data_IF_599199229025
#
_entry.id   IF_599199229025
#
_cell.length_a   1.000
_cell.length_b   1.000
_cell.length_c   1.000
_cell.angle_alpha   90.00
_cell.angle_beta   90.00
_cell.angle_gamma   90.00
#
_symmetry.space_group_name_H-M   'P 1'
#
loop_
_entity.id
_entity.type
_entity.pdbx_description
1 polymer ?
#
# COMPACT_ATOMS: atom_id res chain seq x y z
N UNK A 1 43.37 -6.20 -5.99
CA UNK A 1 42.18 -6.73 -5.23
C UNK A 1 40.82 -6.83 -6.43
N UNK A 2 40.10 -8.01 -6.02
CA UNK A 2 38.70 -7.87 -6.87
C UNK A 2 37.99 -6.91 -6.18
N UNK A 3 37.68 -5.77 -6.92
CA UNK A 3 37.14 -4.50 -6.68
C UNK A 3 35.39 -4.84 -5.89
N UNK A 4 34.97 -4.45 -5.08
CA UNK A 4 33.84 -5.01 -4.39
C UNK A 4 32.70 -4.42 -5.01
N UNK A 5 32.18 -3.95 -6.06
CA UNK A 5 31.70 -3.90 -6.99
C UNK A 5 31.62 -5.16 -7.46
N UNK A 6 32.89 -5.61 -8.02
CA UNK A 6 32.90 -6.96 -8.87
C UNK A 6 31.91 -8.28 -8.15
N UNK A 7 32.74 -8.24 -6.75
CA UNK A 7 32.09 -9.46 -5.78
C UNK A 7 31.08 -9.16 -5.25
N UNK A 8 30.26 -7.83 -5.25
CA UNK A 8 28.87 -7.83 -5.60
C UNK A 8 28.21 -8.80 -6.78
N UNK A 9 28.21 -8.49 -7.83
CA UNK A 9 27.54 -8.73 -8.89
C UNK A 9 28.25 -9.70 -9.43
N UNK A 10 28.93 -10.63 -8.83
CA UNK A 10 29.35 -11.92 -8.78
C UNK A 10 28.38 -12.71 -7.89
N UNK A 11 28.12 -11.93 -6.83
CA UNK A 11 26.85 -12.47 -6.03
C UNK A 11 25.80 -12.39 -6.42
N UNK A 12 25.70 -11.42 -7.18
CA UNK A 12 24.13 -11.71 -8.08
C UNK A 12 23.53 -12.37 -8.97
N UNK A 13 24.65 -12.74 -9.67
CA UNK A 13 24.82 -13.71 -10.49
C UNK A 13 24.36 -15.34 -9.75
N UNK A 14 24.94 -15.66 -9.25
CA UNK A 14 24.60 -16.59 -8.18
C UNK A 14 23.41 -17.11 -7.52
N UNK A 15 22.80 -15.92 -7.34
CA UNK A 15 21.41 -15.81 -6.66
C UNK A 15 20.47 -15.81 -7.90
N UNK A 16 20.50 -15.52 -8.98
CA UNK A 16 19.84 -15.36 -10.02
C UNK A 16 19.50 -17.00 -10.58
N UNK A 17 20.56 -17.70 -10.82
CA UNK A 17 21.50 -19.05 -11.57
C UNK A 17 20.81 -20.02 -10.74
N UNK A 18 20.81 -19.91 -9.06
CA UNK A 18 19.98 -20.55 -8.44
C UNK A 18 18.61 -20.68 -8.38
N UNK A 19 18.36 -19.31 -8.92
CA UNK A 19 16.70 -18.67 -8.62
C UNK A 19 16.11 -18.82 -7.31
N UNK A 20 17.30 -17.85 -6.89
CA UNK A 20 16.54 -17.95 -5.77
C UNK A 20 16.31 -16.02 -4.68
N UNK A 21 15.03 -15.58 -5.26
CA UNK A 21 14.52 -14.73 -4.88
C UNK A 21 14.55 -14.34 -3.63
N UNK A 22 14.55 -14.91 -2.77
CA UNK A 22 14.92 -14.95 -1.00
C UNK A 22 15.97 -13.63 -0.80
N UNK A 23 16.80 -14.97 -1.05
CA UNK A 23 18.63 -14.37 -0.87
C UNK A 23 18.42 -13.16 -1.48
N UNK A 24 18.46 -12.88 -2.94
CA UNK A 24 18.52 -11.89 -4.07
C UNK A 24 18.14 -10.35 -2.63
N UNK A 25 16.52 -10.41 -2.25
CA UNK A 25 16.32 -9.39 -2.12
C UNK A 25 16.62 -9.00 -0.85
N UNK A 26 16.93 -10.41 0.16
CA UNK A 26 17.79 -9.83 1.23
C UNK A 26 19.18 -9.10 0.73
N UNK A 27 19.95 -9.16 -0.24
CA UNK A 27 21.41 -9.08 -0.78
C UNK A 27 21.13 -7.39 -1.20
N UNK A 28 20.20 -6.89 -2.03
CA UNK A 28 19.27 -5.59 -2.21
C UNK A 28 18.96 -4.95 -0.99
N UNK A 29 20.11 -3.90 -0.74
CA UNK A 29 19.53 -3.25 0.96
C UNK A 29 19.00 -1.85 0.23
N UNK A 30 17.94 -1.51 0.38
CA UNK A 30 17.23 -0.51 0.21
C UNK A 30 16.51 0.78 1.52
N UNK A 31 17.15 0.42 2.19
CA UNK A 31 17.10 1.29 3.48
C UNK A 31 18.28 1.75 4.43
N UNK A 32 18.66 2.52 4.95
CA UNK A 32 19.70 2.86 5.98
C UNK A 32 19.09 1.84 7.38
N UNK A 33 20.34 1.75 7.72
CA UNK A 33 21.68 2.10 8.27
C UNK A 33 22.07 0.71 7.33
N UNK A 34 23.05 1.37 6.59
CA UNK A 34 23.55 0.06 5.57
C UNK A 34 24.80 -0.76 6.13
N UNK A 35 25.05 -1.89 5.94
CA UNK A 35 26.17 -2.58 6.91
C UNK A 35 27.49 -1.99 6.06
N UNK A 36 28.84 -2.35 6.58
CA UNK A 36 29.99 -2.26 6.27
C UNK A 36 30.32 -2.00 4.77
N UNK A 37 29.98 -3.56 4.30
CA UNK A 37 30.11 -4.18 2.51
C UNK A 37 29.27 -2.97 1.86
N UNK A 38 28.38 -2.60 1.86
CA UNK A 38 27.85 -1.42 1.12
C UNK A 38 28.30 0.22 1.15
N UNK A 39 29.03 0.49 2.94
CA UNK A 39 29.98 1.66 2.87
C UNK A 39 31.27 1.54 1.80
N UNK A 40 31.11 0.31 1.80
CA UNK A 40 32.42 0.09 1.06
C UNK A 40 32.17 -0.13 -0.48
N UNK A 41 31.10 -0.27 -0.85
CA UNK A 41 30.38 -0.26 -2.24
C UNK A 41 30.46 1.10 -2.82
N UNK A 42 29.37 1.89 -1.51
CA UNK A 42 29.34 3.29 -1.87
C UNK A 42 30.26 4.10 -1.75
N UNK A 43 31.56 3.91 -1.09
CA UNK A 43 32.63 4.50 -1.57
C UNK A 43 33.39 4.04 -3.05
N UNK A 44 33.54 2.84 -3.33
CA UNK A 44 33.99 2.46 -4.40
C UNK A 44 32.94 3.07 -5.27
N UNK A 45 31.81 3.25 -5.64
CA UNK A 45 31.01 4.01 -6.86
C UNK A 45 31.05 5.42 -6.73
N UNK A 46 31.44 6.04 -5.27
CA UNK A 46 31.81 7.75 -5.66
C UNK A 46 32.88 7.60 -6.55
N UNK A 47 33.78 7.73 -6.21
CA UNK A 47 35.11 7.15 -6.54
C UNK A 47 35.09 6.62 -7.96
N UNK A 48 34.93 5.80 -8.58
CA UNK A 48 35.00 5.51 -9.75
C UNK A 48 33.73 5.35 -10.81
N UNK A 49 32.64 5.64 -10.24
CA UNK A 49 31.36 5.81 -11.49
C UNK A 49 30.52 6.76 -10.95
N UNK A 50 31.19 8.28 -10.76
CA UNK A 50 30.65 9.55 -10.88
C UNK A 50 29.41 9.83 -11.84
N UNK A 51 28.46 10.57 -11.38
CA UNK A 51 27.45 10.72 -12.23
C UNK A 51 27.55 11.38 -13.64
N UNK A 52 28.76 11.47 -13.95
CA UNK A 52 29.26 11.52 -15.62
C UNK A 52 29.49 10.73 -16.21
N UNK A 53 29.77 9.35 -15.60
CA UNK A 53 30.27 8.15 -16.03
C UNK A 53 29.35 7.32 -15.76
N UNK A 54 27.80 7.22 -15.93
CA UNK A 54 26.70 6.15 -15.75
C UNK A 54 26.88 4.99 -17.24
N UNK A 55 27.48 5.06 -18.29
CA UNK A 55 27.88 4.49 -19.44
C UNK A 55 28.58 3.28 -19.15
N UNK A 56 29.95 4.31 -18.46
CA UNK A 56 30.78 2.57 -17.85
C UNK A 56 30.01 1.91 -17.04
N UNK A 57 29.26 2.80 -15.86
CA UNK A 57 28.67 1.41 -15.05
C UNK A 57 27.87 0.47 -15.16
N UNK A 58 27.00 1.35 -16.25
CA UNK A 58 25.76 0.21 -17.13
C UNK A 58 27.00 -0.87 -17.74
N UNK A 59 28.02 -0.31 -18.70
CA UNK A 59 28.79 -1.45 -19.31
C UNK A 59 29.06 -2.81 -18.63
N UNK A 60 30.01 -2.10 -17.27
CA UNK A 60 30.44 -2.70 -16.44
C UNK A 60 29.07 -3.50 -15.47
N UNK A 61 28.18 -3.65 -15.35
CA UNK A 61 26.87 -4.40 -15.03
C UNK A 61 26.19 -5.23 -16.39
N UNK A 62 26.26 -4.75 -17.34
CA UNK A 62 26.37 -5.51 -18.81
C UNK A 62 27.09 -6.61 -19.02
N UNK A 63 28.47 -6.28 -18.73
CA UNK A 63 29.75 -7.42 -18.44
C UNK A 63 29.77 -8.41 -17.58
N UNK A 64 29.24 -7.77 -16.04
CA UNK A 64 29.34 -9.10 -15.20
C UNK A 64 27.89 -9.51 -15.25
N UNK A 65 26.87 -9.40 -15.49
CA UNK A 65 25.64 -9.75 -15.19
C UNK A 65 25.34 -11.17 -16.16
N UNK A 66 26.06 -12.03 -16.73
CA UNK A 66 26.28 -12.31 -17.37
C UNK A 66 25.03 -13.39 -17.83
N UNK A 67 24.45 -14.27 -16.27
CA UNK A 67 23.13 -14.79 -16.16
C UNK A 67 21.98 -13.83 -16.76
N UNK A 68 21.78 -12.81 -16.07
CA UNK A 68 21.08 -12.11 -16.73
C UNK A 68 20.79 -11.67 -18.53
N UNK A 69 22.22 -11.53 -18.89
CA UNK A 69 22.75 -11.37 -20.13
C UNK A 69 22.56 -12.05 -20.95
N UNK A 70 22.63 -13.86 -21.09
CA UNK A 70 22.43 -14.84 -21.61
C UNK A 70 21.46 -15.52 -21.39
N UNK A 71 20.41 -15.67 -20.36
CA UNK A 71 19.05 -16.08 -19.74
C UNK A 71 19.82 -16.97 -19.38
N UNK A 72 18.37 -17.86 -18.42
CA UNK A 72 18.34 -19.13 -17.65
C UNK A 72 17.84 -20.17 -18.14
N UNK A 73 18.20 -21.43 -18.39
CA UNK A 73 17.80 -22.30 -19.14
C UNK A 73 16.95 -22.03 -20.24
N UNK A 74 17.50 -20.86 -20.88
CA UNK A 74 16.98 -20.79 -22.79
C UNK A 74 16.27 -20.13 -22.81
N UNK A 75 16.00 -18.94 -21.52
CA UNK A 75 15.28 -17.78 -21.28
C UNK A 75 15.41 -16.79 -22.03
N UNK A 76 14.89 -15.59 -22.49
CA UNK A 76 15.57 -14.42 -22.81
C UNK A 76 16.00 -13.61 -22.35
N UNK A 77 17.02 -12.79 -22.79
CA UNK A 77 18.01 -11.76 -21.90
C UNK A 77 16.93 -11.03 -20.89
N UNK A 78 17.46 -10.59 -19.93
CA UNK A 78 16.89 -10.16 -19.02
C UNK A 78 17.31 -8.38 -18.77
N UNK A 79 17.11 -8.19 -20.03
CA UNK A 79 17.94 -6.28 -19.68
C UNK A 79 17.32 -5.81 -18.54
N UNK A 80 15.97 -5.28 -18.90
CA UNK A 80 15.44 -4.50 -17.65
C UNK A 80 16.29 -4.57 -16.59
N UNK A 81 16.35 -6.18 -15.71
CA UNK A 81 17.22 -6.16 -14.88
C UNK A 81 18.57 -5.32 -14.64
N UNK A 82 19.37 -6.22 -15.77
CA UNK A 82 20.75 -5.02 -15.67
C UNK A 82 20.18 -3.74 -15.33
N UNK A 83 19.31 -2.81 -16.32
CA UNK A 83 18.90 -1.79 -16.19
C UNK A 83 18.31 -1.39 -14.54
N UNK A 84 18.10 -2.20 -13.93
CA UNK A 84 17.49 -1.80 -12.78
C UNK A 84 18.97 -2.08 -11.09
N UNK A 85 19.93 -3.09 -11.42
CA UNK A 85 21.18 -2.99 -11.13
C UNK A 85 21.78 -1.91 -11.49
N UNK A 86 21.79 -1.22 -12.22
CA UNK A 86 22.53 0.17 -12.74
C UNK A 86 21.70 1.39 -11.65
N UNK A 87 20.22 1.09 -11.75
CA UNK A 87 19.86 2.24 -11.01
C UNK A 87 19.79 1.93 -9.73
N UNK A 88 20.04 1.06 -9.33
CA UNK A 88 19.77 0.71 -7.58
C UNK A 88 21.33 1.41 -7.10
N UNK A 89 22.77 0.92 -7.89
CA UNK A 89 23.98 0.90 -7.69
C UNK A 89 23.96 2.44 -7.30
N UNK A 90 23.64 3.18 -8.35
CA UNK A 90 22.83 4.88 -8.42
C UNK A 90 22.61 5.05 -7.36
N UNK A 91 21.33 4.48 -6.55
CA UNK A 91 20.90 4.93 -5.97
C UNK A 91 21.32 4.74 -4.85
N UNK A 92 22.48 3.78 -4.45
CA UNK A 92 23.41 3.42 -3.72
C UNK A 92 24.42 4.50 -3.45
N UNK A 93 24.60 5.02 -4.44
CA UNK A 93 25.94 6.32 -4.38
C UNK A 93 25.24 7.60 -4.06
N UNK A 94 24.10 7.89 -4.48
CA UNK A 94 23.28 9.11 -4.44
C UNK A 94 22.88 9.33 -3.34
N UNK A 95 22.07 7.71 -2.60
CA UNK A 95 21.04 8.40 -1.48
C UNK A 95 21.88 8.86 -0.32
N UNK A 96 20.69 9.89 0.53
CA UNK A 96 21.92 10.53 1.72
C UNK A 96 20.93 9.93 2.96
N UNK A 97 21.45 10.04 3.94
CA UNK A 97 20.75 9.66 5.27
C UNK A 97 19.54 11.20 6.32
N UNK A 98 20.15 12.03 5.73
CA UNK A 98 19.84 13.28 5.82
C UNK A 98 18.53 13.74 5.52
N UNK A 99 17.81 13.95 6.78
CA UNK A 99 16.05 14.67 6.91
C UNK A 99 15.79 15.52 5.74
N UNK A 100 16.91 16.54 5.69
CA UNK A 100 16.52 17.95 4.79
C UNK A 100 16.48 17.14 3.07
N UNK A 101 17.16 16.12 2.50
CA UNK A 101 16.96 15.83 1.25
C UNK A 101 15.91 14.67 1.23
N UNK A 102 15.11 14.15 1.93
CA UNK A 102 14.39 13.04 1.97
C UNK A 102 12.91 13.25 0.69
N UNK A 103 12.70 14.66 -0.32
CA UNK A 103 12.26 14.51 -1.53
C UNK A 103 13.09 13.68 -2.55
N UNK A 104 14.70 14.04 -2.73
CA UNK A 104 15.42 13.70 -3.54
C UNK A 104 15.71 11.96 -3.23
N UNK A 105 15.44 11.50 -2.20
CA UNK A 105 15.66 10.27 -1.91
C UNK A 105 13.87 9.80 -2.18
N UNK A 106 13.06 10.50 -1.82
CA UNK A 106 12.05 10.10 -2.68
C UNK A 106 11.91 9.57 -4.05
N UNK A 107 12.44 10.62 -5.23
CA UNK A 107 12.39 10.81 -6.55
C UNK A 107 13.34 9.68 -6.86
N UNK A 108 14.23 9.16 -6.17
CA UNK A 108 15.39 8.14 -6.53
C UNK A 108 15.05 6.74 -6.34
N UNK A 109 14.07 6.92 -5.30
CA UNK A 109 13.55 5.13 -5.26
C UNK A 109 12.34 5.10 -5.90
N UNK A 110 11.12 6.01 -6.69
CA UNK A 110 10.79 6.39 -7.31
C UNK A 110 11.21 5.60 -8.96
N UNK A 111 12.16 5.84 -9.20
CA UNK A 111 13.00 5.36 -10.55
C UNK A 111 13.10 4.15 -10.10
N UNK A 112 14.04 3.75 -9.08
CA UNK A 112 14.23 2.34 -8.82
C UNK A 112 12.94 1.47 -8.78
N UNK A 113 11.47 1.78 -8.73
CA UNK A 113 10.87 0.86 -8.52
C UNK A 113 10.29 1.23 -9.85
N UNK A 114 10.47 2.18 -10.24
CA UNK A 114 9.78 2.00 -12.11
C UNK A 114 11.13 0.41 -12.65
N UNK A 115 12.24 0.73 -12.81
CA UNK A 115 12.98 -0.27 -12.81
C UNK A 115 12.79 -1.16 -12.49
N UNK A 116 12.36 -1.72 -11.27
CA UNK A 116 11.94 -3.03 -11.04
C UNK A 116 10.95 -3.74 -11.38
N UNK A 117 10.08 -2.79 -11.62
CA UNK A 117 8.58 -3.20 -12.20
C UNK A 117 8.76 -3.49 -13.74
N UNK A 118 9.83 -2.98 -14.41
CA UNK A 118 10.38 -3.32 -15.49
C UNK A 118 10.72 -4.85 -16.01
N UNK A 119 11.70 -4.96 -14.72
CA UNK A 119 12.57 -6.07 -14.45
C UNK A 119 11.57 -7.38 -14.04
N UNK A 120 10.25 -6.81 -13.43
CA UNK A 120 9.31 -8.46 -13.14
C UNK A 120 8.21 -8.87 -14.29
N UNK A 121 8.57 -7.44 -15.55
CA UNK A 121 7.84 -7.79 -16.35
C UNK A 121 8.31 -8.83 -17.46
N UNK A 122 9.66 -9.67 -17.55
CA UNK A 122 9.97 -10.90 -18.07
C UNK A 122 8.96 -12.18 -17.35
N UNK A 123 9.02 -12.86 -18.51
CA UNK A 123 8.17 -13.78 -18.81
C UNK A 123 8.57 -15.21 -17.61
N UNK A 124 9.99 -15.21 -17.35
CA UNK A 124 10.71 -16.68 -15.94
C UNK A 124 11.08 -16.09 -15.40
N UNK A 125 12.19 -15.14 -15.64
CA UNK A 125 12.51 -14.32 -14.50
C UNK A 125 12.32 -13.51 -13.50
N UNK A 126 11.45 -12.90 -13.65
CA UNK A 126 10.89 -11.64 -13.20
C UNK A 126 10.36 -12.11 -12.25
N UNK A 127 10.19 -13.34 -11.97
CA UNK A 127 9.33 -13.86 -10.10
C UNK A 127 10.37 -13.40 -9.54
N UNK A 128 11.47 -13.62 -9.54
CA UNK A 128 12.94 -13.30 -8.69
C UNK A 128 12.82 -12.04 -8.25
N UNK A 129 12.69 -10.79 -9.20
CA UNK A 129 12.06 -9.45 -8.97
C UNK A 129 11.25 -9.19 -7.90
N UNK A 130 9.94 -9.81 -7.73
CA UNK A 130 8.43 -9.68 -6.84
C UNK A 130 9.33 -9.54 -5.33
N UNK A 131 10.29 -10.09 -4.56
CA UNK A 131 10.29 -9.42 -2.89
C UNK A 131 10.65 -8.35 -3.29
N UNK A 132 11.60 -8.07 -4.08
CA UNK A 132 12.38 -7.25 -3.98
C UNK A 132 11.22 -6.09 -4.52
N UNK A 133 10.79 -6.02 -5.16
CA UNK A 133 9.49 -4.98 -5.98
C UNK A 133 8.24 -4.39 -4.67
N UNK A 134 8.24 -5.36 -3.76
CA UNK A 134 7.43 -5.17 -2.44
C UNK A 134 8.17 -4.91 -1.70
N UNK A 135 9.67 -5.00 -1.52
CA UNK A 135 10.41 -4.24 -0.45
C UNK A 135 10.35 -2.88 -1.06
N UNK A 136 10.51 -2.27 -2.16
CA UNK A 136 10.47 -1.13 -2.58
C UNK A 136 9.26 0.08 -2.28
N UNK A 137 8.59 -1.19 -3.08
CA UNK A 137 6.96 -0.59 -2.57
C UNK A 137 6.61 0.10 -1.25
N UNK A 138 6.94 -1.09 0.26
CA UNK A 138 6.88 -0.20 1.31
C UNK A 138 7.61 0.64 1.17
N UNK A 139 8.57 0.66 1.22
CA UNK A 139 9.63 1.51 1.37
C UNK A 139 9.37 3.03 0.74
N UNK A 140 8.52 2.90 -0.55
CA UNK A 140 7.77 4.11 -1.04
C UNK A 140 6.82 4.78 -0.66
N UNK A 141 6.02 3.63 -0.10
CA UNK A 141 4.41 3.77 0.35
C UNK A 141 4.98 4.45 2.04
N UNK A 142 5.83 4.12 2.56
CA UNK A 142 6.36 4.75 4.18
C UNK A 142 6.35 6.49 3.80
N UNK A 143 7.36 6.10 2.75
CA UNK A 143 8.08 7.90 2.51
C UNK A 143 6.88 8.36 1.75
N UNK A 144 5.99 7.91 0.93
CA UNK A 144 4.39 8.97 0.38
C UNK A 144 4.12 9.29 1.45
N UNK A 145 3.33 8.26 2.35
CA UNK A 145 2.93 9.00 4.10
C UNK A 145 3.54 9.59 4.57
N UNK A 146 4.89 9.43 4.62
CA UNK A 146 5.21 10.03 5.52
C UNK A 146 5.66 12.02 5.11
N UNK A 147 5.51 12.05 3.67
CA UNK A 147 6.10 13.41 3.18
C UNK A 147 4.62 14.04 2.92
N UNK A 148 3.56 13.42 2.71
CA UNK A 148 1.66 13.77 2.77
C UNK A 148 1.57 14.34 4.42
N UNK A 149 2.36 13.82 5.50
CA UNK A 149 2.20 14.42 6.78
C UNK A 149 3.29 15.35 6.94
N UNK A 150 3.91 16.51 6.12
CA UNK A 150 4.59 17.41 6.30
C UNK A 150 4.14 18.10 5.11
N UNK A 151 3.25 19.07 5.24
CA UNK A 151 2.88 19.98 3.91
C UNK A 151 4.10 21.17 3.54
N UNK A 152 4.78 21.20 5.10
CA UNK A 152 5.65 22.45 5.06
C UNK A 152 6.76 22.38 3.53
N UNK A 153 7.23 20.77 3.79
CA UNK A 153 8.50 20.20 2.83
C UNK A 153 8.12 20.04 1.44
N UNK A 154 6.75 19.65 1.32
CA UNK A 154 6.04 20.21 -0.08
C UNK A 154 5.73 21.39 -0.49
N UNK A 155 5.34 23.03 0.32
CA UNK A 155 5.39 23.84 0.14
C UNK A 155 6.81 24.17 -0.82
N UNK A 156 7.73 23.99 -0.22
CA UNK A 156 9.02 24.43 -0.73
C UNK A 156 9.34 23.60 -1.98
N UNK A 157 9.17 22.55 -2.73
CA UNK A 157 8.71 22.03 -3.82
C UNK A 157 7.97 22.94 -4.79
N UNK A 158 6.57 22.87 -4.56
CA UNK A 158 5.95 24.22 -5.10
C UNK A 158 6.29 25.37 -4.89
N UNK A 159 7.04 25.68 -4.80
CA UNK A 159 8.00 27.24 -4.69
C UNK A 159 8.87 26.95 -5.46
N UNK A 160 9.74 25.74 -5.16
CA UNK A 160 10.92 25.86 -6.47
C UNK A 160 10.06 25.35 -7.77
N UNK A 161 9.22 24.63 -7.85
CA UNK A 161 8.52 24.17 -9.18
C UNK A 161 7.83 25.16 -9.67
N UNK A 162 7.43 26.11 -9.06
CA UNK A 162 6.71 27.26 -9.33
C UNK A 162 7.81 28.48 -10.14
N UNK A 163 9.27 28.24 -9.77
CA UNK A 163 10.22 29.11 -10.24
C UNK A 163 10.80 28.53 -11.16
N UNK A 164 10.76 27.34 -11.70
CA UNK A 164 11.65 26.65 -12.91
C UNK A 164 10.39 26.61 -14.25
N UNK A 165 9.31 27.15 -13.85
CA UNK A 165 8.37 26.81 -14.96
C UNK A 165 7.41 27.95 -14.73
N UNK A 166 8.22 28.94 -15.84
CA UNK A 166 7.22 30.11 -15.89
C UNK A 166 6.18 29.80 -16.99
N UNK A 167 5.17 30.07 -16.97
CA UNK A 167 3.82 30.14 -17.92
C UNK A 167 2.61 29.27 -16.67
N UNK A 168 1.17 29.84 -16.97
CA UNK A 168 0.04 29.17 -17.21
C UNK A 168 -0.17 27.86 -17.20
N UNK A 169 -0.37 26.91 -16.11
CA UNK A 169 -1.12 26.11 -16.83
C UNK A 169 -2.09 25.50 -15.26
N UNK A 170 -2.88 25.95 -15.42
CA UNK A 170 -4.05 26.18 -14.22
C UNK A 170 -5.03 25.00 -14.62
N UNK A 171 -5.17 24.03 -15.30
CA UNK A 171 -6.07 22.56 -15.43
C UNK A 171 -5.73 21.43 -14.83
N UNK A 172 -4.07 21.14 -14.52
CA UNK A 172 -3.79 19.49 -14.08
C UNK A 172 -3.08 19.81 -13.24
N UNK A 173 -4.17 19.39 -12.24
CA UNK A 173 -3.74 19.37 -11.06
C UNK A 173 -2.74 18.56 -10.46
N UNK A 174 -1.59 19.18 -10.70
CA UNK A 174 0.00 18.39 -10.68
C UNK A 174 -0.07 17.19 -9.46
N UNK A 175 0.37 15.65 -9.92
CA UNK A 175 -0.27 14.80 -9.74
C UNK A 175 0.59 14.39 -8.11
N UNK A 176 0.23 14.29 -6.85
CA UNK A 176 0.49 14.45 -5.42
C UNK A 176 1.70 13.27 -5.18
N UNK A 177 2.73 13.44 -4.77
CA UNK A 177 3.62 12.48 -4.26
C UNK A 177 3.03 11.00 -4.21
N UNK A 178 1.74 10.93 -3.10
CA UNK A 178 1.35 9.70 -2.95
C UNK A 178 0.66 8.91 -4.66
N UNK A 179 -0.06 10.13 -5.31
CA UNK A 179 -0.39 9.49 -6.20
C UNK A 179 0.23 8.71 -7.37
N UNK A 180 1.55 9.67 -7.34
CA UNK A 180 2.48 9.15 -8.21
C UNK A 180 3.04 7.64 -7.63
N UNK A 181 2.78 8.00 -6.35
CA UNK A 181 3.32 6.64 -5.79
C UNK A 181 2.92 5.49 -6.42
N UNK A 182 0.97 5.52 -6.13
CA UNK A 182 0.23 4.70 -6.31
C UNK A 182 0.09 4.26 -7.59
N UNK A 183 0.01 5.48 -8.88
CA UNK A 183 -0.06 5.08 -10.29
C UNK A 183 1.50 4.05 -10.62
N UNK A 184 2.57 3.91 -10.14
CA UNK A 184 4.04 3.04 -10.17
C UNK A 184 3.52 1.78 -9.60
N UNK A 185 3.37 1.97 -8.83
CA UNK A 185 2.52 0.49 -8.08
C UNK A 185 1.47 -0.20 -8.71
N UNK A 186 0.55 0.76 -9.47
CA UNK A 186 -0.62 0.05 -10.14
C UNK A 186 -0.04 -0.72 -11.51
N UNK A 187 0.97 -0.24 -11.88
CA UNK A 187 2.12 -0.83 -12.96
C UNK A 187 2.34 -2.12 -12.60
N UNK A 188 3.11 -2.24 -11.20
CA UNK A 188 3.42 -3.57 -10.68
C UNK A 188 2.56 -4.37 -10.71
N UNK A 189 1.66 -3.93 -10.03
CA UNK A 189 0.10 -4.75 -10.09
C UNK A 189 -0.40 -5.29 -11.06
N UNK A 190 -0.46 -4.33 -12.46
CA UNK A 190 -0.58 -4.89 -13.46
C UNK A 190 -0.03 -5.73 -13.97
N UNK A 191 1.29 -5.60 -13.97
CA UNK A 191 2.45 -6.85 -14.10
C UNK A 191 2.09 -8.25 -13.47
N UNK A 192 1.26 -8.12 -12.75
CA UNK A 192 1.44 -9.24 -11.30
C UNK A 192 0.06 -10.32 -12.01
N UNK A 193 -0.66 -9.54 -12.51
CA UNK A 193 -1.97 -9.42 -12.84
C UNK A 193 -2.07 -10.49 -14.75
N UNK A 194 -1.17 -9.66 -15.20
CA UNK A 194 -0.96 -10.35 -16.66
C UNK A 194 0.02 -11.65 -16.52
N UNK A 195 0.04 -12.26 -15.76
CA UNK A 195 1.02 -13.51 -15.60
C UNK A 195 0.43 -14.50 -15.78
N UNK A 196 0.68 -15.12 -17.19
CA UNK A 196 -0.28 -16.17 -17.88
C UNK A 196 0.27 -17.74 -17.43
N UNK A 197 1.19 -17.46 -15.98
CA UNK A 197 1.46 -18.74 -15.10
C UNK A 197 0.03 -19.03 -14.54
N UNK A 198 -0.41 -20.27 -14.86
CA UNK A 198 -1.49 -21.07 -14.56
C UNK A 198 -1.17 -22.05 -13.51
N UNK A 199 -1.40 -22.31 -12.02
CA UNK A 199 -1.27 -23.58 -11.66
C UNK A 199 -2.41 -23.58 -10.90
N UNK A 200 -3.08 -24.78 -11.04
CA UNK A 200 -4.67 -25.19 -10.61
C UNK A 200 -4.95 -24.68 -9.48
N UNK A 201 -3.69 -25.28 -8.49
CA UNK A 201 -4.05 -25.41 -7.08
C UNK A 201 -2.90 -24.60 -6.23
N UNK A 202 -2.36 -23.75 -6.60
CA UNK A 202 -1.29 -23.13 -5.74
C UNK A 202 -1.23 -21.86 -6.52
N UNK A 203 -1.00 -20.48 -5.81
CA UNK A 203 -0.26 -19.05 -6.36
C UNK A 203 0.77 -19.52 -6.95
N UNK A 204 1.26 -19.51 -8.03
CA UNK A 204 2.59 -19.58 -8.29
C UNK A 204 2.57 -18.53 -9.07
N UNK A 205 4.22 -18.27 -9.43
CA UNK A 205 4.82 -16.83 -10.12
C UNK A 205 4.35 -15.57 -9.76
N UNK A 206 4.53 -14.79 -10.38
CA UNK A 206 4.34 -13.50 -10.19
C UNK A 206 2.84 -13.27 -9.08
N UNK A 207 2.09 -13.97 -9.32
CA UNK A 207 0.89 -14.06 -8.82
C UNK A 207 0.51 -13.68 -7.34
N UNK A 208 1.56 -14.62 -6.50
CA UNK A 208 2.11 -14.63 -5.60
C UNK A 208 1.77 -12.88 -4.80
N UNK A 209 2.36 -12.32 -5.75
CA UNK A 209 2.43 -10.68 -5.41
C UNK A 209 1.17 -9.55 -5.73
N UNK A 210 0.01 -10.23 -6.31
CA UNK A 210 -1.29 -9.82 -6.61
C UNK A 210 -1.68 -8.31 -5.70
N UNK A 211 -2.05 -9.53 -4.16
CA UNK A 211 -2.80 -8.97 -3.09
C UNK A 211 -1.83 -8.40 -1.94
N UNK A 212 -0.43 -8.36 -2.38
CA UNK A 212 0.53 -7.53 -1.06
C UNK A 212 0.31 -6.50 -2.09
N UNK A 213 1.15 -6.17 -3.18
CA UNK A 213 0.89 -5.04 -4.09
C UNK A 213 -0.20 -4.35 -3.93
N UNK A 214 -1.45 -4.74 -4.21
CA UNK A 214 -2.31 -4.05 -4.05
C UNK A 214 -2.99 -3.96 -2.71
N UNK A 215 -2.67 -4.02 -1.64
CA UNK A 215 -2.78 -3.71 0.11
C UNK A 215 -2.06 -2.48 0.22
N UNK A 216 -0.69 -2.63 -0.42
CA UNK A 216 0.25 -1.33 -0.45
C UNK A 216 -0.42 -0.38 -0.89
N UNK A 217 -0.75 -0.45 -2.04
CA UNK A 217 -1.49 0.76 -3.56
C UNK A 217 -2.66 1.08 -2.49
N UNK A 218 -3.63 0.52 -2.02
CA UNK A 218 -4.96 0.82 -1.06
C UNK A 218 -4.30 1.45 0.12
N UNK A 219 -3.80 0.86 0.64
CA UNK A 219 -3.39 1.83 1.90
C UNK A 219 -2.60 3.42 1.69
N UNK A 220 -2.12 3.25 0.74
CA UNK A 220 -1.46 4.81 0.20
C UNK A 220 -2.92 5.79 -0.39
N UNK A 221 -3.39 4.90 -1.44
CA UNK A 221 -5.00 5.42 -1.83
C UNK A 221 -5.93 6.07 -0.89
N UNK A 222 -5.85 4.99 0.27
CA UNK A 222 -6.56 5.39 1.62
C UNK A 222 -6.57 6.66 2.56
N UNK A 223 -4.95 6.73 2.55
CA UNK A 223 -4.64 7.80 3.42
C UNK A 223 -4.40 9.31 2.95
N UNK A 224 -4.28 9.01 1.48
CA UNK A 224 -4.65 10.31 0.71
C UNK A 224 -5.81 10.61 0.01
N UNK A 225 -7.01 10.10 0.76
CA UNK A 225 -8.25 10.12 0.54
C UNK A 225 -8.61 10.40 -1.25
N UNK A 226 -7.88 9.59 -2.14
CA UNK A 226 -7.81 9.57 -3.11
C UNK A 226 -8.66 7.94 -3.42
N UNK A 227 -9.99 7.38 -2.99
CA UNK A 227 -10.56 6.47 -2.69
C UNK A 227 -11.21 6.10 -4.15
N UNK A 228 -11.56 6.90 -4.94
CA UNK A 228 -11.89 6.74 -6.17
C UNK A 228 -10.85 5.67 -7.16
N UNK A 229 -9.51 6.16 -6.96
CA UNK A 229 -9.00 5.47 -7.96
C UNK A 229 -8.48 3.78 -6.99
N UNK A 230 -9.06 3.13 -6.11
CA UNK A 230 -9.04 2.21 -5.97
C UNK A 230 -10.35 1.19 -6.53
N UNK A 231 -11.35 1.87 -7.37
CA UNK A 231 -12.27 1.13 -7.27
C UNK A 231 -11.43 0.56 -9.00
N UNK A 232 -10.56 0.40 -9.68
CA UNK A 232 -9.76 -0.34 -10.91
C UNK A 232 -9.28 -1.57 -9.70
N UNK A 233 -8.60 -1.16 -8.69
CA UNK A 233 -8.04 -2.37 -8.32
C UNK A 233 -8.90 -3.27 -7.55
N UNK A 234 -10.32 -2.89 -7.07
CA UNK A 234 -11.09 -4.51 -7.29
C UNK A 234 -11.37 -4.74 -8.04
N UNK A 235 -12.03 -4.28 -8.93
CA UNK A 235 -12.70 -4.98 -10.56
C UNK A 235 -11.41 -5.29 -10.94
N UNK A 236 -10.17 -5.18 -11.06
CA UNK A 236 -9.52 -6.33 -11.64
C UNK A 236 -8.94 -7.45 -11.50
N UNK A 237 -8.87 -7.11 -9.63
CA UNK A 237 -8.84 -8.76 -8.50
C UNK A 237 -10.18 -9.37 -9.10
N UNK A 238 -11.22 -9.05 -8.58
CA UNK A 238 -13.09 -9.78 -9.16
C UNK A 238 -12.45 -10.29 -10.41
N UNK A 239 -12.32 -9.96 -11.66
CA UNK A 239 -12.14 -10.29 -12.84
C UNK A 239 -11.16 -11.11 -12.87
N UNK A 240 -9.74 -10.91 -12.78
CA UNK A 240 -8.71 -11.93 -13.04
C UNK A 240 -7.65 -12.75 -12.09
N UNK A 241 -8.20 -12.12 -10.31
CA UNK A 241 -7.64 -12.58 -9.45
C UNK A 241 -7.83 -14.55 -8.91
N UNK A 242 -6.79 -15.54 -8.91
CA UNK A 242 -7.10 -16.41 -8.17
C UNK A 242 -8.18 -16.04 -6.65
N UNK A 243 -8.55 -17.25 -6.45
CA UNK A 243 -9.72 -17.34 -5.48
C UNK A 243 -8.48 -16.58 -4.36
N UNK A 244 -9.67 -16.19 -3.12
CA UNK A 244 -8.78 -15.45 -2.20
C UNK A 244 -8.31 -16.22 -1.05
N UNK A 245 -8.72 -17.60 -1.13
CA UNK A 245 -8.44 -18.47 0.27
C UNK A 245 -7.03 -18.60 0.21
N UNK A 246 -6.37 -18.99 -1.49
CA UNK A 246 -5.38 -19.06 -1.72
C UNK A 246 -3.72 -18.68 -1.01
N UNK A 247 -4.25 -17.16 -0.72
CA UNK A 247 -3.31 -16.08 -0.41
C UNK A 247 -3.38 -16.65 1.29
N UNK A 248 -1.97 -15.89 2.29
CA UNK A 248 -2.07 -15.71 3.40
C UNK A 248 -3.28 -15.04 4.37
N UNK A 249 -3.48 -15.10 5.66
CA UNK A 249 -4.55 -14.57 5.97
C UNK A 249 -4.51 -12.89 6.11
N UNK A 250 -3.28 -12.52 6.11
CA UNK A 250 -2.92 -11.08 6.49
C UNK A 250 -3.12 -10.53 5.52
N UNK A 251 -2.81 -11.54 3.92
CA UNK A 251 -3.12 -10.27 2.60
C UNK A 251 -4.35 -10.26 2.89
N UNK A 252 -5.61 -11.67 3.13
CA UNK A 252 -7.08 -11.18 2.98
C UNK A 252 -7.35 -10.52 3.64
N UNK A 253 -7.19 -10.24 5.18
CA UNK A 253 -7.85 -9.59 6.07
C UNK A 253 -7.53 -8.04 5.56
N UNK A 254 -6.52 -7.82 5.22
CA UNK A 254 -5.79 -6.41 5.25
C UNK A 254 -7.01 -5.91 3.65
N UNK A 255 -6.93 -7.05 2.61
CA UNK A 255 -7.71 -6.56 1.23
C UNK A 255 -9.17 -6.41 1.53
N UNK A 256 -10.10 -7.30 2.64
CA UNK A 256 -11.68 -7.20 3.01
C UNK A 256 -11.67 -5.92 3.76
N UNK A 257 -10.87 -5.41 4.44
CA UNK A 257 -11.04 -4.13 5.56
C UNK A 257 -11.04 -2.88 4.54
N UNK A 258 -9.85 -3.15 3.62
CA UNK A 258 -10.18 -2.13 2.47
C UNK A 258 -11.27 -1.99 1.47
N UNK A 259 -11.39 -3.54 1.25
CA UNK A 259 -12.85 -3.43 0.20
C UNK A 259 -14.19 -2.88 1.36
N UNK A 260 -14.38 -3.20 2.19
CA UNK A 260 -15.34 -3.44 3.33
C UNK A 260 -15.94 -1.57 3.32
N UNK A 261 -14.26 -0.63 3.69
CA UNK A 261 -14.45 0.63 3.77
C UNK A 261 -14.55 1.36 2.56
N UNK A 262 -14.42 0.50 1.32
CA UNK A 262 -14.78 1.41 -0.25
C UNK A 262 -16.37 1.25 -0.41
N UNK A 263 -16.91 0.28 -0.29
CA UNK A 263 -17.96 -0.11 -0.02
C UNK A 263 -18.84 0.61 0.57
N UNK A 264 -18.34 0.85 2.15
CA UNK A 264 -19.09 1.78 2.98
C UNK A 264 -19.43 3.06 2.30
N UNK A 265 -18.01 3.79 1.91
CA UNK A 265 -18.11 5.26 1.56
C UNK A 265 -19.28 5.25 0.27
N UNK A 266 -19.47 4.08 -0.21
CA UNK A 266 -20.41 4.35 -1.60
C UNK A 266 -21.63 3.88 -1.20
N UNK A 267 -21.66 4.25 0.01
CA UNK A 267 -23.31 3.56 0.57
C UNK A 267 -23.87 1.73 0.41
N UNK A 268 -22.67 1.36 -0.19
CA UNK A 268 -23.09 -0.49 0.12
C UNK A 268 -22.98 -0.77 1.52
N UNK A 269 -23.67 -0.31 2.33
CA UNK A 269 -23.57 -1.04 3.69
C UNK A 269 -23.58 -2.62 4.05
N UNK A 270 -24.34 -2.82 3.13
CA UNK A 270 -24.84 -4.65 3.47
C UNK A 270 -23.48 -5.48 2.85
N UNK A 271 -23.06 -5.50 1.49
CA UNK A 271 -21.57 -5.99 1.13
C UNK A 271 -20.39 -5.40 1.56
N UNK A 272 -20.42 -4.03 2.50
CA UNK A 272 -19.64 -3.78 3.10
C UNK A 272 -19.59 -4.72 4.64
N UNK A 273 -20.41 -4.78 5.51
CA UNK A 273 -20.63 -5.53 6.18
C UNK A 273 -20.09 -6.99 6.08
N UNK A 274 -20.65 -7.49 4.82
CA UNK A 274 -20.00 -8.93 5.01
C UNK A 274 -18.54 -8.89 4.60
N UNK A 275 -18.02 -7.99 3.69
CA UNK A 275 -16.61 -7.77 3.49
C UNK A 275 -16.10 -8.06 5.11
N UNK A 276 -16.25 -6.86 5.77
CA UNK A 276 -16.02 -6.64 7.03
C UNK A 276 -15.98 -7.63 8.09
N UNK A 277 -17.32 -8.29 7.86
CA UNK A 277 -17.39 -9.80 8.97
C UNK A 277 -16.50 -10.58 8.88
N UNK A 278 -16.05 -10.96 7.37
CA UNK A 278 -15.18 -12.19 7.42
C UNK A 278 -14.26 -11.44 7.02
N UNK A 279 -13.33 -10.38 6.97
CA UNK A 279 -12.33 -10.09 7.58
C UNK A 279 -11.89 -10.09 9.21
N UNK A 280 -12.90 -9.42 10.11
CA UNK A 280 -12.89 -9.56 11.34
C UNK A 280 -12.57 -11.22 11.90
N UNK A 281 -13.35 -12.37 11.08
CA UNK A 281 -13.51 -13.69 11.47
C UNK A 281 -12.49 -14.18 11.01
N UNK A 282 -11.53 -14.01 10.02
CA UNK A 282 -10.48 -14.29 9.92
C UNK A 282 -9.29 -13.74 10.22
N UNK A 283 -9.49 -12.42 11.00
CA UNK A 283 -8.26 -12.19 11.73
C UNK A 283 -7.75 -12.86 13.10
N UNK A 284 -6.74 -13.57 13.23
CA UNK A 284 -6.69 -13.84 14.47
C UNK A 284 -6.60 -13.06 16.31
N UNK A 285 -7.14 -13.65 16.91
CA UNK A 285 -7.77 -13.16 18.27
C UNK A 285 -6.43 -12.68 19.39
N UNK A 286 -5.20 -13.02 18.93
CA UNK A 286 -3.75 -12.57 19.49
C UNK A 286 -3.74 -10.95 19.84
N UNK A 287 -3.05 -10.90 20.93
CA UNK A 287 -3.00 -9.45 21.21
C UNK A 287 -2.66 -8.29 20.60
N UNK A 288 -1.52 -8.69 19.71
CA UNK A 288 -0.51 -8.14 18.67
C UNK A 288 -1.70 -7.85 17.05
N UNK A 289 -2.81 -8.07 17.45
CA UNK A 289 -3.59 -7.97 16.30
C UNK A 289 -5.12 -7.14 16.55
N UNK A 290 -4.87 -6.41 17.81
CA UNK A 290 -6.40 -6.17 18.88
C UNK A 290 -6.45 -4.23 18.19
N UNK A 291 -5.16 -3.81 17.24
CA UNK A 291 -5.33 -2.63 16.82
C UNK A 291 -5.66 -2.39 15.50
N UNK A 292 -5.81 -3.79 14.77
CA UNK A 292 -6.41 -3.79 13.26
C UNK A 292 -7.70 -4.71 13.74
N UNK A 293 -7.95 -5.38 14.36
CA UNK A 293 -9.67 -5.93 14.62
C UNK A 293 -10.21 -4.84 15.13
N UNK A 294 -9.90 -3.30 16.04
CA UNK A 294 -10.55 -2.75 16.23
C UNK A 294 -10.77 -1.24 15.25
N UNK A 295 -9.74 -1.59 14.09
CA UNK A 295 -9.90 -0.54 12.53
C UNK A 295 -11.45 -1.84 12.07
N UNK A 296 -11.17 -3.11 11.78
CA UNK A 296 -12.46 -3.60 10.89
C UNK A 296 -13.55 -3.02 11.69
N UNK A 297 -13.87 -3.80 13.17
CA UNK A 297 -14.78 -3.21 13.95
C UNK A 297 -15.31 -2.09 14.47
N UNK A 298 -15.13 -1.26 13.90
CA UNK A 298 -15.30 0.32 13.76
C UNK A 298 -16.43 0.44 12.66
N UNK A 299 -15.58 -0.19 11.10
CA UNK A 299 -16.39 0.04 10.46
C UNK A 299 -17.86 -1.38 10.43
N UNK A 300 -17.25 -2.20 11.14
CA UNK A 300 -18.71 -3.34 11.46
C UNK A 300 -19.80 -2.94 12.09
N UNK A 301 -18.92 -2.34 13.37
CA UNK A 301 -20.13 -2.14 14.16
C UNK A 301 -21.39 -0.76 13.19
N UNK A 302 -20.70 -0.12 12.51
CA UNK A 302 -21.38 1.05 12.03
C UNK A 302 -22.07 1.05 10.69
N UNK A 303 -21.69 -0.12 10.25
CA UNK A 303 -22.34 -1.09 9.21
C UNK A 303 -23.73 -1.81 9.36
N UNK A 304 -23.41 -2.02 10.84
CA UNK A 304 -24.68 -3.20 11.18
C UNK A 304 -25.84 -2.04 11.73
N UNK A 305 -25.05 -1.34 12.13
CA UNK A 305 -26.05 -0.27 12.87
C UNK A 305 -26.98 0.39 11.92
N UNK A 306 -26.12 0.86 10.98
CA UNK A 306 -26.98 1.38 9.81
C UNK A 306 -28.01 0.33 9.33
N UNK A 307 -27.12 -0.24 9.23
CA UNK A 307 -28.73 -2.08 8.55
C UNK A 307 -29.52 -2.53 9.89
N UNK A 308 -29.74 -1.68 10.98
CA UNK A 308 -30.87 -1.77 11.93
C UNK A 308 -30.39 -2.78 12.86
N UNK A 309 -28.97 -3.59 12.93
CA UNK A 309 -28.47 -4.25 14.01
C UNK A 309 -27.40 -3.93 14.83
N UNK A 310 -27.64 -4.18 16.46
CA UNK A 310 -26.68 -3.34 17.50
C UNK A 310 -26.28 -4.42 17.75
N UNK A 311 -25.16 -4.24 18.37
CA UNK A 311 -23.65 -4.56 18.80
C UNK A 311 -24.48 -5.92 20.01
N UNK A 312 -23.56 -7.37 20.35
CA UNK A 312 -24.01 -7.79 21.56
C UNK A 312 -23.14 -7.31 22.68
N UNK A 313 -23.85 -7.32 23.94
CA UNK A 313 -22.47 -7.20 25.17
C UNK A 313 -21.52 -7.99 25.41
N UNK A 314 -21.70 -9.20 24.85
CA UNK A 314 -20.17 -10.18 24.77
C UNK A 314 -19.59 -9.75 23.38
N UNK A 315 -19.77 -8.56 22.60
CA UNK A 315 -18.71 -8.16 21.77
C UNK A 315 -18.45 -6.70 22.31
N UNK A 316 -19.02 -5.78 23.16
CA UNK A 316 -18.45 -4.99 23.49
C UNK A 316 -18.04 -4.72 24.54
N UNK A 317 -17.69 -6.15 25.60
CA UNK A 317 -16.72 -6.36 26.27
C UNK A 317 -15.07 -7.02 25.87
N UNK A 318 -15.17 -7.05 24.46
CA UNK A 318 -14.16 -7.28 23.57
C UNK A 318 -13.00 -6.64 24.01
N UNK A 319 -11.40 -6.24 23.86
CA UNK A 319 -10.26 -5.64 23.57
C UNK A 319 -10.46 -4.50 22.58
N UNK A 320 -10.55 -4.81 21.59
CA UNK A 320 -10.68 -4.24 20.41
C UNK A 320 -11.72 -3.27 20.27
N UNK A 321 -13.05 -3.40 21.40
CA UNK A 321 -14.26 -3.00 21.28
C UNK A 321 -14.24 -1.84 22.29
N UNK A 322 -13.04 -1.53 22.98
CA UNK A 322 -13.33 -0.50 24.53
C UNK A 322 -13.50 0.93 23.88
N UNK A 323 -14.52 1.59 24.21
CA UNK A 323 -14.91 3.10 23.85
C UNK A 323 -16.57 2.91 22.89
N UNK A 324 -16.61 1.96 22.48
CA UNK A 324 -17.48 1.45 21.79
C UNK A 324 -19.14 1.52 22.55
N UNK A 325 -19.14 1.53 23.54
CA UNK A 325 -20.55 1.55 24.41
C UNK A 325 -21.00 2.88 24.66
N UNK A 326 -19.86 3.89 24.79
CA UNK A 326 -20.09 5.28 25.26
C UNK A 326 -20.31 5.91 24.01
N UNK A 327 -19.34 5.75 22.86
CA UNK A 327 -19.83 6.22 21.31
C UNK A 327 -21.32 5.90 20.97
N UNK A 328 -21.76 4.38 20.72
CA UNK A 328 -22.86 4.20 20.17
C UNK A 328 -24.01 3.93 20.72
N UNK A 329 -23.63 4.09 22.09
CA UNK A 329 -25.00 3.98 23.15
C UNK A 329 -25.93 5.48 23.50
N UNK A 330 -25.82 5.89 23.14
CA UNK A 330 -26.86 7.15 22.51
C UNK A 330 -27.47 6.94 21.46
N UNK A 331 -26.68 6.73 20.61
CA UNK A 331 -27.41 6.73 18.77
C UNK A 331 -28.34 5.19 18.99
N UNK A 332 -27.77 3.97 19.31
CA UNK A 332 -28.60 3.07 19.94
C UNK A 332 -30.13 3.87 20.82
N UNK A 333 -30.06 3.90 21.55
CA UNK A 333 -31.18 4.53 22.75
C UNK A 333 -31.94 5.33 21.62
N UNK A 334 -31.58 6.41 20.82
CA UNK A 334 -32.46 7.22 20.06
C UNK A 334 -33.56 6.46 19.32
N UNK A 335 -32.28 5.06 18.06
CA UNK A 335 -33.25 4.39 17.24
C UNK A 335 -34.36 3.89 17.69
N UNK A 336 -34.06 2.93 19.29
CA UNK A 336 -34.99 2.06 20.10
C UNK A 336 -36.48 3.00 20.47
N UNK A 337 -35.88 4.28 21.04
CA UNK A 337 -36.79 4.72 21.44
C UNK A 337 -37.61 6.12 20.27
N UNK A 338 -36.76 6.06 19.32
CA UNK A 338 -37.61 7.26 18.23
C UNK A 338 -37.25 8.64 18.59
N UNK A 339 -36.28 8.91 19.32
CA UNK A 339 -35.90 9.93 19.70
C UNK A 339 -35.25 10.53 18.85
N UNK A 340 -35.57 11.53 18.21
CA UNK A 340 -35.08 12.39 16.88
C UNK A 340 -34.10 13.82 18.10
N UNK A 341 -34.49 14.00 19.06
CA UNK A 341 -33.79 15.10 19.49
C UNK A 341 -32.27 14.41 20.04
N UNK A 342 -32.59 13.50 20.91
CA UNK A 342 -31.54 12.66 20.89
C UNK A 342 -30.96 12.13 20.14
N UNK A 343 -31.15 11.63 19.08
CA UNK A 343 -30.37 11.25 18.07
C UNK A 343 -29.44 12.25 17.42
N UNK A 344 -30.16 13.28 17.25
CA UNK A 344 -29.50 14.63 16.22
C UNK A 344 -28.22 15.30 17.61
N UNK A 345 -28.73 15.09 19.14
CA UNK A 345 -27.69 15.44 20.04
C UNK A 345 -26.61 14.65 20.04
N UNK A 346 -26.81 13.15 20.19
CA UNK A 346 -25.48 12.46 19.64
C UNK A 346 -24.55 12.24 18.57
N UNK A 347 -25.30 12.32 17.34
CA UNK A 347 -24.23 12.86 16.08
C UNK A 347 -24.35 14.17 15.39
N UNK A 348 -24.45 15.15 16.70
CA UNK A 348 -23.80 16.69 16.54
C UNK A 348 -22.57 16.91 16.34
N UNK A 349 -22.07 17.76 15.35
CA UNK A 349 -20.56 18.24 15.40
C UNK A 349 -19.75 18.97 16.40
N UNK A 350 -20.27 19.40 17.11
CA UNK A 350 -19.96 19.92 18.28
C UNK A 350 -20.27 18.97 19.65
N UNK A 351 -20.15 17.74 19.44
CA UNK A 351 -20.87 16.92 21.12
C UNK A 351 -19.14 16.24 21.21
N UNK A 352 -19.00 15.18 22.37
CA UNK A 352 -18.38 15.08 22.67
C UNK A 352 -17.43 13.68 21.82
N UNK A 353 -18.17 12.88 21.36
CA UNK A 353 -18.02 11.73 20.67
C UNK A 353 -17.74 12.31 18.56
N UNK A 354 -17.72 13.66 18.62
CA UNK A 354 -17.86 13.96 17.15
C UNK A 354 -16.24 13.53 16.62
N UNK A 355 -15.08 14.13 17.28
CA UNK A 355 -14.48 13.61 16.90
C UNK A 355 -13.35 12.34 16.70
N UNK A 356 -13.87 11.46 17.74
CA UNK A 356 -14.15 10.07 16.64
C UNK A 356 -14.51 9.24 15.85
N UNK A 357 -15.94 9.91 15.48
CA UNK A 357 -16.66 10.03 14.70
C UNK A 357 -16.19 9.99 13.27
N UNK A 358 -15.26 11.28 13.19
CA UNK A 358 -15.26 11.85 12.02
C UNK A 358 -13.46 11.79 11.84
N UNK A 359 -13.07 11.09 12.99
CA UNK A 359 -11.63 10.58 12.55
C UNK A 359 -11.96 9.16 11.62
N UNK A 360 -12.60 8.08 11.86
CA UNK A 360 -13.31 7.34 10.94
C UNK A 360 -14.13 7.42 9.98
N UNK A 361 -14.95 8.49 9.78
CA UNK A 361 -15.37 9.12 8.54
C UNK A 361 -16.84 8.28 8.63
N UNK A 362 -17.23 8.07 9.54
CA UNK A 362 -18.72 7.19 10.02
C UNK A 362 -19.57 8.34 10.12
N UNK A 363 -19.39 9.45 10.84
CA UNK A 363 -20.65 10.65 11.69
C UNK A 363 -21.56 10.60 10.31
N UNK A 364 -21.23 11.13 9.44
CA UNK A 364 -22.28 11.39 8.02
C UNK A 364 -23.18 10.08 7.60
N UNK A 365 -22.70 9.33 7.33
CA UNK A 365 -23.35 7.99 7.03
C UNK A 365 -24.16 7.72 7.92
N UNK A 366 -23.47 7.40 9.14
CA UNK A 366 -24.28 7.22 10.65
C UNK A 366 -25.77 8.40 10.59
N UNK A 367 -25.73 9.38 10.31
CA UNK A 367 -26.35 10.77 10.48
C UNK A 367 -27.38 10.42 9.45
N UNK A 368 -27.01 10.22 8.28
CA UNK A 368 -27.86 10.71 7.02
C UNK A 368 -28.71 9.17 6.96
N UNK A 369 -28.04 8.19 7.44
CA UNK A 369 -28.67 6.53 7.28
C UNK A 369 -29.46 6.00 8.22
N UNK A 370 -28.84 6.46 9.65
CA UNK A 370 -29.68 5.93 11.15
C UNK A 370 -31.00 6.69 11.46
N UNK A 371 -31.40 7.88 10.49
CA UNK A 371 -32.29 8.84 10.95
C UNK A 371 -34.03 7.94 10.50
N UNK A 372 -33.86 7.46 9.34
CA UNK A 372 -35.22 6.60 9.27
C UNK A 372 -35.58 5.64 10.05
N UNK A 373 -34.35 4.88 10.78
CA UNK A 373 -34.92 4.05 11.75
C UNK A 373 -35.45 4.50 13.03
N UNK A 374 -35.01 5.87 13.44
CA UNK A 374 -35.50 6.88 14.25
C UNK A 374 -37.03 6.86 14.03
N UNK A 375 -37.17 7.41 13.11
CA UNK A 375 -38.69 8.13 12.00
C UNK A 375 -40.04 6.48 12.24
N UNK A 376 -39.40 5.28 11.74
CA UNK A 376 -39.34 4.22 11.35
C UNK A 376 -40.52 3.56 13.07
N UNK A 377 -39.44 3.94 14.02
CA UNK A 377 -40.13 3.66 15.54
C UNK A 377 -40.65 4.40 16.32
N UNK A 378 -40.74 5.74 16.10
CA UNK A 378 -41.65 7.02 16.16
C UNK A 378 -42.71 6.59 15.80
N UNK A 379 -42.83 6.55 14.42
CA UNK A 379 -44.40 6.31 13.61
C UNK A 379 -45.07 4.93 14.73
N UNK A 380 -43.89 4.05 14.85
CA UNK A 380 -44.62 2.78 14.89
C UNK A 380 -45.41 2.67 16.77
N UNK A 381 -44.83 3.50 17.39
CA UNK A 381 -45.23 3.66 18.49
C UNK A 381 -46.37 4.80 18.89
N UNK A 382 -46.59 5.69 17.52
CA UNK A 382 -47.76 6.87 17.53
C UNK A 382 -48.97 6.53 17.33
N UNK A 383 -48.95 5.62 16.06
CA UNK A 383 -49.86 4.40 15.51
C UNK A 383 -49.82 2.89 15.94
#
# INVERSE_FOLDING_TARGET
GTPVLGQFLTAINGFILVQNARELASYIAIEPPFGKLYYDLIAELQQNYPQEKEDALEEKCRQMLVTAREGVDGSATWTPFILFMVQYLSYLRDVNEDTSKLLETYDLLIGLQERANSALSHGTLGVLMLPVVVRCAQVVCRLAIGLDRRPELMAQLRSAGAAASGGDDEGSARETLPERAAEILRRAFTACMNDKTTAANKVEGKKQGIYKIANICLKILFQCRKTRNAAMIFENIGNQSPQLSLYPKSERVTYLYYLGRYLFQNNHFYRAQEALQYAYDECSAGENFIRQRRHILVYLVTSNIILGRFPSAALLQRPEAIGFQEHFAPIMQAMRTGNLALFRQALDFNGPHADWFLHFRVLLPLRNRCEVHVWRTLVRRVW
#
